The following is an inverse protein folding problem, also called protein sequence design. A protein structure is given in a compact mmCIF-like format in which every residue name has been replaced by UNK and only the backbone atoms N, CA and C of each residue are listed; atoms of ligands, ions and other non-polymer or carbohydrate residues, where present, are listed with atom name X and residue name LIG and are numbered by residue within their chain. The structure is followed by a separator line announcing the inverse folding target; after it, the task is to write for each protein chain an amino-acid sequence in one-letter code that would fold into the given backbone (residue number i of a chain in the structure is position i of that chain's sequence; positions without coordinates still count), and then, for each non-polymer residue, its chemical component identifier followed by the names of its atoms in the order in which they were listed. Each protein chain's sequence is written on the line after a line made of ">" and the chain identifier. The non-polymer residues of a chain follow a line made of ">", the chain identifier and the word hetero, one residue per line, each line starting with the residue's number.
data_IF_680747180305
#
_entry.id   IF_680747180305
#
_cell.length_a   1.000
_cell.length_b   1.000
_cell.length_c   1.000
_cell.angle_alpha   90.00
_cell.angle_beta   90.00
_cell.angle_gamma   90.00
#
_symmetry.space_group_name_H-M   'P 1'
#
loop_
_entity.id
_entity.type
_entity.pdbx_description
1 polymer ?
#
# COMPACT_ATOMS: atom_id res chain seq x y z
N UNK A 1 -5.01 -32.95 18.42
CA UNK A 1 -4.17 -32.71 17.47
C UNK A 1 -3.29 -31.84 17.43
N UNK A 2 -2.13 -32.37 16.82
CA UNK A 2 -1.07 -30.76 16.47
C UNK A 2 -1.05 -29.86 15.17
N UNK A 3 -1.59 -28.95 15.58
CA UNK A 3 -1.50 -28.38 14.67
C UNK A 3 -0.62 -28.03 13.38
N UNK A 4 -0.74 -28.44 12.40
CA UNK A 4 -0.19 -28.28 11.05
C UNK A 4 0.92 -27.18 11.51
N UNK A 5 2.08 -27.00 11.21
CA UNK A 5 3.07 -25.96 11.08
C UNK A 5 3.19 -24.95 9.76
N UNK A 6 3.26 -25.46 8.97
CA UNK A 6 3.27 -24.99 7.58
C UNK A 6 2.11 -25.79 6.47
N UNK A 7 0.79 -24.60 6.58
CA UNK A 7 -0.24 -24.22 5.57
C UNK A 7 0.26 -24.21 4.04
N UNK A 8 1.23 -23.32 4.00
CA UNK A 8 1.86 -23.26 2.67
C UNK A 8 3.36 -23.89 2.08
N UNK A 9 2.97 -25.17 1.47
CA UNK A 9 4.09 -25.78 1.30
C UNK A 9 5.31 -25.45 0.34
N UNK A 10 4.84 -25.08 -1.01
CA UNK A 10 5.04 -24.73 -1.97
C UNK A 10 5.02 -23.33 -2.23
N UNK A 11 5.69 -22.51 -2.40
CA UNK A 11 5.50 -20.84 -2.94
C UNK A 11 5.24 -20.71 -4.28
N UNK A 12 4.30 -19.63 -4.70
CA UNK A 12 4.48 -19.66 -6.53
C UNK A 12 3.94 -17.96 -6.80
N UNK A 13 4.21 -17.50 -7.81
CA UNK A 13 4.22 -16.55 -8.23
C UNK A 13 2.96 -15.24 -7.72
N UNK A 14 1.21 -16.12 -7.76
CA UNK A 14 0.57 -15.59 -6.90
C UNK A 14 0.33 -15.55 -5.05
N UNK A 15 1.29 -16.26 -4.77
CA UNK A 15 1.75 -16.30 -3.52
C UNK A 15 2.24 -14.61 -3.28
N UNK A 16 3.29 -14.62 -4.25
CA UNK A 16 4.29 -13.69 -4.48
C UNK A 16 3.15 -12.66 -4.01
N UNK A 17 2.67 -12.37 -5.37
CA UNK A 17 1.99 -11.18 -5.82
C UNK A 17 1.21 -10.96 -4.92
N UNK A 18 0.23 -11.72 -4.22
CA UNK A 18 -0.85 -11.00 -2.87
C UNK A 18 0.02 -10.66 -1.34
N UNK A 19 1.09 -11.34 -1.61
CA UNK A 19 1.98 -10.83 -0.29
C UNK A 19 2.30 -9.09 -0.49
N UNK A 20 3.02 -8.97 -1.97
CA UNK A 20 3.66 -7.22 -2.47
C UNK A 20 2.14 -6.52 -2.56
N UNK A 21 1.01 -6.77 -2.47
CA UNK A 21 -0.53 -6.28 -2.45
C UNK A 21 -0.37 -6.26 -0.90
N UNK A 22 -0.87 -6.83 0.04
CA UNK A 22 -0.87 -6.15 1.43
C UNK A 22 0.36 -5.87 1.93
N UNK A 23 1.87 -6.41 1.90
CA UNK A 23 2.67 -5.11 1.93
C UNK A 23 2.29 -3.94 1.77
N UNK A 24 1.88 -3.25 0.59
CA UNK A 24 2.12 -1.91 0.21
C UNK A 24 0.19 -1.32 0.63
N UNK A 25 -0.41 -2.19 0.83
CA UNK A 25 -1.82 -1.53 1.46
C UNK A 25 -2.24 -2.13 2.15
N UNK A 26 -1.53 -2.92 3.33
CA UNK A 26 -1.87 -3.35 4.60
C UNK A 26 -3.65 -4.45 4.98
N UNK A 27 -4.38 -4.03 3.77
CA UNK A 27 -5.90 -4.86 3.63
C UNK A 27 -6.39 -4.90 1.87
N UNK A 28 -6.71 -5.85 1.89
CA UNK A 28 -7.10 -6.70 0.60
C UNK A 28 -8.44 -6.92 0.80
N UNK A 29 -10.04 -7.06 0.02
CA UNK A 29 -10.74 -7.55 0.03
C UNK A 29 -10.68 -9.23 0.07
N UNK A 30 -12.03 -10.08 0.46
CA UNK A 30 -11.93 -11.28 -0.54
C UNK A 30 -12.02 -11.32 -1.54
N UNK A 31 -12.73 -10.01 -2.27
CA UNK A 31 -13.25 -10.65 -4.10
C UNK A 31 -11.59 -10.06 -4.66
N UNK A 32 -10.92 -8.83 -4.22
CA UNK A 32 -9.53 -9.05 -4.79
C UNK A 32 -8.59 -9.84 -4.41
N UNK A 33 -8.77 -10.19 -3.39
CA UNK A 33 -7.87 -11.79 -3.04
C UNK A 33 -7.92 -12.69 -3.75
N UNK A 34 -9.13 -13.15 -4.30
CA UNK A 34 -9.53 -14.04 -4.99
C UNK A 34 -9.37 -14.16 -6.73
N UNK A 35 -9.25 -12.88 -7.21
CA UNK A 35 -8.84 -12.17 -8.22
C UNK A 35 -7.34 -13.17 -8.44
N UNK A 36 -6.32 -13.05 -7.31
CA UNK A 36 -4.86 -13.57 -7.52
C UNK A 36 -4.68 -14.93 -6.91
N UNK A 37 -5.34 -15.32 -6.18
CA UNK A 37 -5.13 -16.93 -5.27
C UNK A 37 -6.86 -17.21 -5.20
N UNK A 38 -6.56 -19.13 -5.38
CA UNK A 38 -7.96 -19.60 -5.04
C UNK A 38 -8.33 -19.22 -3.88
N UNK A 39 -9.90 -19.93 -2.83
CA UNK A 39 -10.11 -19.95 -1.94
C UNK A 39 -9.41 -20.80 -0.99
N UNK A 40 -8.97 -21.60 -1.42
CA UNK A 40 -8.46 -22.51 -0.46
C UNK A 40 -6.85 -22.20 -0.38
N UNK A 41 -6.36 -21.60 -1.46
CA UNK A 41 -4.79 -20.89 -0.94
C UNK A 41 -5.02 -19.84 0.01
N UNK A 42 -6.27 -18.79 -0.19
CA UNK A 42 -6.56 -17.81 0.68
C UNK A 42 -7.06 -18.44 2.42
N UNK A 43 -8.01 -19.13 2.01
CA UNK A 43 -7.73 -20.18 3.73
C UNK A 43 -6.58 -20.56 4.42
N UNK A 44 -5.25 -20.96 3.61
CA UNK A 44 -4.17 -21.32 3.93
C UNK A 44 -3.28 -20.18 4.31
N UNK A 45 -3.35 -18.76 3.59
CA UNK A 45 -2.89 -17.81 4.20
C UNK A 45 -3.22 -17.33 6.13
N UNK A 46 -4.56 -17.96 6.15
CA UNK A 46 -5.34 -17.22 7.15
C UNK A 46 -4.63 -18.52 8.23
N UNK A 47 -4.56 -19.34 8.18
CA UNK A 47 -4.30 -20.69 8.86
C UNK A 47 -2.90 -20.61 9.22
N UNK A 48 -1.98 -20.32 8.49
CA UNK A 48 -0.68 -19.63 8.72
C UNK A 48 -0.76 -18.52 9.44
N UNK A 49 -1.77 -17.53 9.45
CA UNK A 49 -1.63 -16.56 10.32
C UNK A 49 -0.74 -15.55 9.46
N UNK A 50 -0.33 -15.30 8.03
CA UNK A 50 -0.41 -14.51 7.48
C UNK A 50 -1.40 -13.07 7.21
N UNK A 51 -2.50 -13.53 6.67
CA UNK A 51 -3.42 -12.26 6.56
C UNK A 51 -4.68 -13.33 8.56
N UNK A 52 -5.04 -12.15 8.35
CA UNK A 52 -6.30 -12.16 9.20
C UNK A 52 -7.80 -11.30 9.02
N UNK A 53 -8.61 -12.80 9.02
CA UNK A 53 -9.56 -11.93 8.58
C UNK A 53 -10.51 -11.11 9.44
N UNK A 54 -11.47 -9.98 8.80
CA UNK A 54 -11.45 -9.13 9.54
C UNK A 54 -13.25 -9.24 8.87
N UNK A 55 -14.22 -8.56 9.55
CA UNK A 55 -15.45 -8.25 9.24
C UNK A 55 -15.75 -6.82 9.02
N UNK A 56 -15.93 -6.27 7.75
CA UNK A 56 -16.53 -4.76 7.88
C UNK A 56 -18.17 -4.81 7.46
N UNK A 57 -18.14 -3.52 7.72
CA UNK A 57 -19.59 -2.67 7.32
C UNK A 57 -19.39 -1.69 6.65
N UNK A 58 -19.72 -1.92 5.42
CA UNK A 58 -20.01 -0.76 4.27
C UNK A 58 -21.00 -0.74 4.06
N UNK A 59 -21.73 0.75 3.88
CA UNK A 59 -23.04 1.16 3.58
C UNK A 59 -24.30 0.06 4.01
N UNK A 60 -23.60 -0.91 4.96
CA UNK A 60 -24.95 -1.90 5.43
C UNK A 60 -24.63 -3.26 4.91
N UNK A 61 -23.71 -3.51 3.57
CA UNK A 61 -23.20 -4.83 3.34
C UNK A 61 -22.04 -5.37 4.16
N UNK A 62 -21.90 -6.22 4.95
CA UNK A 62 -20.99 -7.50 5.40
C UNK A 62 -20.45 -7.77 4.04
N UNK A 63 -18.71 -6.59 4.04
CA UNK A 63 -17.84 -7.01 3.49
C UNK A 63 -17.14 -8.23 4.47
N UNK A 64 -15.95 -8.58 3.57
CA UNK A 64 -14.99 -9.72 3.98
C UNK A 64 -13.60 -8.96 3.56
N UNK A 65 -12.86 -8.56 4.71
CA UNK A 65 -11.24 -7.82 4.22
C UNK A 65 -10.36 -8.80 5.22
N UNK A 66 -9.08 -8.29 4.16
CA UNK A 66 -7.95 -9.47 4.93
C UNK A 66 -6.21 -8.56 5.17
N UNK A 67 -6.62 -8.34 6.75
CA UNK A 67 -5.15 -7.68 7.25
C UNK A 67 -4.03 -8.42 7.23
N UNK A 68 -2.64 -7.83 6.80
CA UNK A 68 -1.56 -8.25 7.34
C UNK A 68 -1.29 -8.64 8.15
N UNK A 69 -0.57 -9.24 8.86
CA UNK A 69 -0.65 -9.44 10.38
C UNK A 69 0.85 -9.15 10.62
N UNK A 70 1.28 -9.27 11.87
CA UNK A 70 3.08 -8.81 11.88
C UNK A 70 4.03 -10.16 11.79
N UNK A 71 2.90 -11.39 12.33
CA UNK A 71 3.24 -12.77 11.64
C UNK A 71 3.32 -12.84 10.45
N UNK A 72 2.63 -12.11 9.39
CA UNK A 72 2.52 -11.83 7.79
C UNK A 72 3.82 -11.36 7.53
N UNK A 73 4.02 -10.26 8.17
CA UNK A 73 5.17 -9.11 7.74
C UNK A 73 6.55 -10.29 7.99
N UNK A 74 6.63 -10.89 8.90
CA UNK A 74 7.84 -12.04 9.11
C UNK A 74 8.01 -12.90 7.88
N UNK A 75 6.87 -13.38 7.43
CA UNK A 75 6.40 -14.51 6.73
C UNK A 75 6.74 -14.03 5.20
N UNK A 76 6.53 -12.53 4.82
CA UNK A 76 7.16 -12.09 3.44
C UNK A 76 8.33 -11.67 3.46
N UNK A 77 8.94 -11.31 4.68
CA UNK A 77 10.53 -10.90 4.66
C UNK A 77 11.27 -12.30 4.90
N UNK A 78 10.76 -13.42 5.66
CA UNK A 78 11.49 -14.62 5.19
C UNK A 78 11.78 -15.29 3.44
N UNK A 79 10.21 -15.23 3.06
CA UNK A 79 10.20 -16.04 1.84
C UNK A 79 10.34 -15.55 0.76
N UNK A 80 10.49 -13.69 0.78
CA UNK A 80 10.04 -12.73 -0.19
C UNK A 80 11.45 -11.55 0.05
N UNK A 81 12.46 -12.19 0.16
CA UNK A 81 13.28 -10.94 1.09
C UNK A 81 13.48 -9.40 -0.07
N UNK A 82 13.12 -9.81 -1.31
CA UNK A 82 13.36 -8.76 -1.96
C UNK A 82 11.82 -7.49 -1.66
N UNK A 83 10.96 -8.07 -1.20
CA UNK A 83 9.50 -7.61 -0.75
C UNK A 83 10.14 -6.86 0.78
N UNK A 84 10.90 -7.30 1.45
CA UNK A 84 11.71 -6.75 2.73
C UNK A 84 11.47 -5.10 3.05
N UNK A 85 11.18 -4.84 4.38
CA UNK A 85 11.15 -3.25 4.53
C UNK A 85 9.82 -2.54 3.75
N UNK A 86 9.85 -1.24 4.18
CA UNK A 86 8.81 -0.37 3.88
C UNK A 86 7.57 -0.97 3.83
N UNK A 87 6.69 -1.20 4.93
CA UNK A 87 5.39 -2.55 4.68
C UNK A 87 4.86 -0.95 4.99
N UNK A 88 3.58 -0.72 4.28
CA UNK A 88 2.65 -0.03 4.52
C UNK A 88 1.69 0.20 6.09
N UNK A 89 1.29 1.12 6.85
CA UNK A 89 0.95 0.94 7.78
C UNK A 89 -0.38 1.65 8.52
N UNK A 90 -1.15 2.30 7.46
CA UNK A 90 -2.39 2.96 7.94
C UNK A 90 -3.23 1.39 8.23
N UNK A 91 -3.74 1.46 9.31
CA UNK A 91 -4.01 0.09 10.08
C UNK A 91 -5.93 0.06 10.19
N UNK A 92 -6.02 1.14 9.97
CA UNK A 92 -7.83 1.49 10.09
C UNK A 92 -8.22 2.02 9.25
N UNK A 93 -7.56 2.55 8.15
CA UNK A 93 -8.34 2.85 6.77
C UNK A 93 -9.42 1.66 5.77
N UNK A 94 -9.63 0.86 6.49
CA UNK A 94 -10.11 -0.20 5.37
C UNK A 94 -10.35 -0.09 4.22
N UNK A 95 -11.30 1.22 3.55
CA UNK A 95 -11.97 1.02 2.56
C UNK A 95 -11.38 1.92 1.66
N UNK A 96 -10.03 2.68 2.55
CA UNK A 96 -9.07 3.57 1.55
C UNK A 96 -8.17 2.65 1.24
N UNK A 97 -7.86 1.44 2.27
CA UNK A 97 -6.98 0.78 1.66
C UNK A 97 -6.76 -0.18 0.99
N UNK A 98 -8.27 -0.84 0.69
CA UNK A 98 -8.63 -1.43 -0.09
C UNK A 98 -9.15 -0.96 -1.56
N UNK A 99 -9.03 0.36 -1.69
CA UNK A 99 -9.08 0.97 -2.60
C UNK A 99 -7.57 1.31 -2.84
N UNK A 100 -6.40 1.59 -2.28
CA UNK A 100 -4.93 1.50 -2.81
C UNK A 100 -4.52 0.25 -3.17
N UNK A 101 -5.04 -1.09 -2.64
CA UNK A 101 -4.73 -2.37 -2.85
C UNK A 101 -5.70 -2.57 -4.28
N UNK A 102 -6.50 -1.89 -4.59
CA UNK A 102 -7.05 -2.18 -6.28
C UNK A 102 -6.16 -1.61 -7.06
N UNK A 103 -5.50 -0.53 -7.01
CA UNK A 103 -4.36 0.34 -7.67
C UNK A 103 -3.17 -0.20 -8.07
N UNK A 104 -2.98 -1.41 -6.76
CA UNK A 104 -1.78 -1.98 -7.00
C UNK A 104 -1.91 -3.14 -8.14
N UNK A 105 -3.37 -3.51 -8.06
CA UNK A 105 -3.32 -4.99 -8.79
C UNK A 105 -3.76 -4.78 -10.24
N UNK A 106 -3.91 -3.01 -10.38
CA UNK A 106 -3.88 -2.89 -11.96
C UNK A 106 -2.57 -2.49 -12.22
N UNK A 107 -1.72 -1.95 -11.57
CA UNK A 107 0.03 -1.53 -12.08
C UNK A 107 0.94 -2.82 -11.58
N UNK A 108 0.32 -4.06 -11.49
CA UNK A 108 0.71 -5.07 -10.90
C UNK A 108 2.49 -5.37 -12.10
N UNK A 109 2.32 -5.20 -12.77
CA UNK A 109 3.51 -4.91 -14.03
C UNK A 109 4.34 -3.74 -14.24
N UNK A 110 4.31 -2.96 -12.65
CA UNK A 110 5.35 -2.06 -12.65
C UNK A 110 5.59 -1.81 -11.44
N UNK A 111 6.64 -1.79 -10.93
CA UNK A 111 7.29 -1.27 -9.75
C UNK A 111 6.75 -0.13 -9.24
N UNK A 112 6.12 -0.63 -8.11
CA UNK A 112 5.15 -0.15 -6.89
C UNK A 112 6.00 0.69 -5.71
N UNK A 113 5.31 2.20 -5.68
CA UNK A 113 6.18 3.09 -4.36
C UNK A 113 4.88 2.83 -3.71
N UNK A 114 5.14 2.57 -2.22
CA UNK A 114 4.34 3.05 -1.17
C UNK A 114 5.07 4.55 -0.48
N UNK A 115 4.34 5.03 0.52
CA UNK A 115 4.61 6.45 1.12
C UNK A 115 6.22 6.68 1.45
N UNK A 116 6.23 5.26 2.18
CA UNK A 116 7.79 5.28 3.11
C UNK A 116 9.29 5.49 1.48
N UNK A 117 8.46 4.90 0.65
CA UNK A 117 9.27 4.97 -0.94
C UNK A 117 9.43 6.36 -1.23
N UNK A 118 8.53 6.96 -1.51
CA UNK A 118 8.13 8.11 -1.61
C UNK A 118 8.57 9.22 -0.83
N UNK A 119 8.58 9.19 0.26
CA UNK A 119 9.12 9.99 1.27
C UNK A 119 10.68 10.04 0.81
N UNK A 120 11.20 9.09 0.70
CA UNK A 120 12.63 8.81 0.42
C UNK A 120 13.31 9.64 -1.03
N UNK A 121 12.09 9.42 -1.82
CA UNK A 121 12.34 10.45 -3.33
C UNK A 121 12.24 11.90 -2.61
N UNK A 122 11.10 12.52 -2.29
CA UNK A 122 10.73 13.89 -1.55
C UNK A 122 11.92 14.04 -0.52
N UNK A 123 12.43 13.38 0.27
CA UNK A 123 13.82 14.35 0.92
C UNK A 123 15.33 13.90 0.20
N UNK A 124 15.33 13.26 -0.83
CA UNK A 124 16.22 13.66 -1.90
C UNK A 124 16.30 15.01 -2.77
N UNK A 125 15.03 15.00 -3.39
CA UNK A 125 14.75 16.46 -3.92
C UNK A 125 15.10 17.21 -3.23
N UNK A 126 14.71 17.00 -1.84
CA UNK A 126 14.61 18.62 -1.02
C UNK A 126 15.84 18.92 -0.73
N UNK A 127 16.96 17.89 -0.43
CA UNK A 127 18.06 17.88 0.04
C UNK A 127 19.16 18.31 -1.16
N UNK A 128 18.53 18.55 -2.28
CA UNK A 128 19.49 19.01 -3.65
C UNK A 128 19.13 20.24 -4.16
N UNK A 129 17.89 20.88 -3.12
CA UNK A 129 16.73 22.65 -3.65
C UNK A 129 17.72 23.17 -2.57
N UNK A 130 18.07 24.64 -3.48
CA UNK A 130 18.49 25.90 -2.83
C UNK A 130 17.40 26.17 -1.57
N UNK A 131 16.17 25.74 -1.73
CA UNK A 131 15.29 26.38 -0.42
C UNK A 131 15.22 24.96 0.42
N UNK A 132 16.30 23.74 0.55
CA UNK A 132 16.26 23.11 1.83
C UNK A 132 15.64 23.36 3.09
N UNK A 133 16.08 24.10 3.81
CA UNK A 133 15.77 24.23 5.33
C UNK A 133 14.56 25.13 5.68
N UNK A 134 13.78 25.99 4.39
CA UNK A 134 12.34 26.12 4.18
C UNK A 134 11.60 25.18 3.69
N UNK A 135 11.76 23.96 2.75
CA UNK A 135 10.68 23.07 2.46
C UNK A 135 10.85 21.67 3.60
N UNK A 136 12.36 21.47 4.42
CA UNK A 136 12.60 20.95 5.36
C UNK A 136 11.25 21.33 6.72
N UNK A 137 11.29 22.55 6.79
CA UNK A 137 10.44 22.88 7.92
C UNK A 137 9.17 22.80 7.69
N UNK A 138 8.30 23.04 6.19
CA UNK A 138 7.37 22.84 5.69
C UNK A 138 6.57 20.96 5.89
N UNK A 139 7.85 20.28 6.06
CA UNK A 139 7.75 18.84 5.62
C UNK A 139 7.26 18.44 7.43
N UNK A 140 7.94 19.14 8.47
CA UNK A 140 8.23 19.39 9.60
C UNK A 140 6.95 19.64 10.24
N UNK A 141 6.02 20.61 9.59
CA UNK A 141 5.08 21.25 9.68
C UNK A 141 3.56 20.45 9.34
N UNK A 142 3.64 19.50 8.57
CA UNK A 142 2.78 18.86 7.93
C UNK A 142 2.53 19.46 6.47
N UNK A 143 2.66 20.25 5.82
CA UNK A 143 2.42 21.56 4.93
C UNK A 143 2.82 20.56 3.89
N UNK A 144 3.31 19.32 3.48
CA UNK A 144 4.21 19.21 2.66
C UNK A 144 3.15 17.25 2.53
N UNK A 145 2.77 16.87 2.26
CA UNK A 145 1.87 15.48 2.30
C UNK A 145 2.24 14.18 1.03
N UNK A 146 2.41 12.96 1.61
CA UNK A 146 2.88 12.38 0.55
C UNK A 146 1.83 11.40 -0.07
N UNK A 147 1.49 11.13 -0.85
CA UNK A 147 0.99 10.21 -1.58
C UNK A 147 0.38 9.25 -0.99
N UNK A 148 -0.32 8.31 -1.06
CA UNK A 148 -0.72 6.97 -0.81
C UNK A 148 0.33 5.99 -0.95
N UNK A 149 0.89 5.85 -2.32
CA UNK A 149 1.54 5.50 -3.25
C UNK A 149 1.79 5.91 -4.77
N UNK A 150 2.39 4.93 -5.43
CA UNK A 150 2.54 5.25 -6.84
C UNK A 150 3.23 3.84 -7.79
N UNK A 151 3.25 4.17 -9.12
CA UNK A 151 3.70 3.39 -9.64
C UNK A 151 4.48 3.73 -11.07
N UNK A 152 5.37 2.98 -11.50
CA UNK A 152 6.72 3.36 -12.92
C UNK A 152 5.95 3.22 -13.93
N UNK A 153 5.81 4.33 -15.20
CA UNK A 153 5.64 3.81 -16.16
C UNK A 153 6.71 3.14 -17.02
N UNK A 154 6.29 2.55 -18.18
CA UNK A 154 7.00 2.11 -18.96
C UNK A 154 8.71 2.23 -19.49
N UNK A 155 7.84 4.11 -19.78
CA UNK A 155 9.13 5.38 -19.77
C UNK A 155 10.02 5.42 -19.16
N UNK A 156 9.73 5.18 -17.51
CA UNK A 156 10.51 4.99 -16.16
C UNK A 156 10.08 6.37 -15.77
N UNK A 157 8.90 7.08 -16.00
CA UNK A 157 8.03 8.28 -14.83
C UNK A 157 7.61 7.75 -13.91
N UNK A 158 7.25 8.27 -12.75
CA UNK A 158 6.71 8.02 -11.53
C UNK A 158 5.58 8.83 -11.60
N UNK A 159 4.56 7.67 -11.89
CA UNK A 159 3.00 8.50 -11.12
C UNK A 159 2.36 7.98 -10.07
N UNK A 160 2.13 9.12 -9.52
CA UNK A 160 1.73 8.91 -8.17
C UNK A 160 -0.02 8.74 -8.02
N UNK A 161 -0.08 8.38 -6.54
CA UNK A 161 -2.15 7.75 -6.88
C UNK A 161 -2.08 8.28 -5.19
N UNK A 162 -3.41 9.29 -4.96
CA UNK A 162 -3.77 9.40 -3.70
C UNK A 162 -5.31 9.49 -3.48
N UNK A 163 -5.58 8.58 -2.60
CA UNK A 163 -6.73 7.97 -2.54
C UNK A 163 -7.52 9.53 -1.44
N UNK A 164 -8.95 9.61 -1.80
CA UNK A 164 -9.53 11.04 -1.49
C UNK A 164 -11.02 10.14 -1.21
N UNK A 165 -11.50 10.91 -0.12
CA UNK A 165 -12.68 10.98 -0.17
C UNK A 165 -13.67 12.02 -0.17
N UNK A 166 -15.34 12.38 -0.10
CA UNK A 166 -15.83 13.58 0.13
C UNK A 166 -15.40 14.49 1.39
N UNK A 167 -14.77 13.84 2.36
CA UNK A 167 -14.30 15.24 3.18
C UNK A 167 -12.87 15.45 3.41
N UNK A 168 -11.96 15.72 2.00
CA UNK A 168 -10.84 15.92 1.56
C UNK A 168 -11.32 17.53 1.46
N UNK A 169 -10.23 18.31 2.56
CA UNK A 169 -10.32 19.65 1.94
C UNK A 169 -9.24 19.96 1.23
N UNK A 170 -9.69 21.80 0.88
CA UNK A 170 -9.23 22.44 -0.01
C UNK A 170 -7.39 22.17 0.08
N UNK A 171 -7.05 22.46 1.75
CA UNK A 171 -5.80 22.58 2.27
C UNK A 171 -5.21 21.30 2.23
N UNK A 172 -6.13 19.97 2.25
CA UNK A 172 -5.61 18.65 2.31
C UNK A 172 -4.60 18.66 0.61
N UNK A 173 -5.43 19.13 -0.37
CA UNK A 173 -4.88 18.87 -1.55
C UNK A 173 -4.24 19.99 -1.72
N UNK A 174 -4.02 21.11 -1.12
CA UNK A 174 -2.82 21.95 -1.54
C UNK A 174 -1.95 21.67 -0.83
N UNK A 175 -1.45 20.45 0.30
CA UNK A 175 -0.16 19.67 0.95
C UNK A 175 0.17 19.13 0.06
N UNK A 176 -0.90 17.92 -0.58
CA UNK A 176 -0.34 17.00 -1.77
C UNK A 176 0.26 17.65 -2.93
N UNK A 177 -0.79 18.84 -3.33
CA UNK A 177 0.19 19.60 -4.85
C UNK A 177 1.42 20.10 -4.46
N UNK A 178 2.12 20.39 -2.93
CA UNK A 178 3.33 20.98 -2.44
C UNK A 178 4.23 19.38 -3.02
N UNK A 179 3.99 18.79 -2.75
CA UNK A 179 4.68 17.38 -2.68
C UNK A 179 5.07 17.01 -4.34
N UNK A 180 3.86 17.74 -5.37
CA UNK A 180 4.37 17.45 -6.86
C UNK A 180 4.95 18.60 -7.46
N UNK A 181 4.80 19.98 -6.89
CA UNK A 181 5.25 21.27 -7.33
C UNK A 181 6.76 20.63 -7.11
N UNK A 182 6.91 20.28 -5.64
CA UNK A 182 8.57 19.94 -5.41
C UNK A 182 9.49 18.85 -5.93
N UNK A 183 8.85 17.90 -6.36
CA UNK A 183 9.13 16.63 -7.10
C UNK A 183 8.99 16.17 -8.71
N UNK A 184 8.41 17.17 -8.75
CA UNK A 184 7.90 17.27 -10.42
C UNK A 184 6.88 16.09 -10.98
N UNK A 185 6.62 14.74 -9.83
CA UNK A 185 6.01 13.63 -9.96
C UNK A 185 4.70 14.11 -9.81
N UNK A 186 3.66 13.62 -11.21
CA UNK A 186 2.14 13.90 -11.07
C UNK A 186 1.68 13.60 -10.15
N UNK A 187 -0.08 13.61 -9.45
CA UNK A 187 -0.68 12.62 -8.74
C UNK A 187 -1.89 12.67 -9.35
N UNK A 188 -2.55 11.55 -9.55
CA UNK A 188 -3.84 11.30 -9.50
C UNK A 188 -4.86 10.78 -8.16
N UNK A 189 -5.74 11.22 -8.93
CA UNK A 189 -6.89 11.22 -7.34
C UNK A 189 -8.07 10.55 -7.47
N UNK A 190 -7.75 9.51 -6.40
CA UNK A 190 -8.60 8.10 -7.05
C UNK A 190 -9.83 8.43 -5.51
N UNK A 191 -11.17 8.20 -6.40
CA UNK A 191 -11.92 8.61 -5.70
C UNK A 191 -12.64 7.12 -4.53
N UNK A 192 -12.35 7.14 -3.29
CA UNK A 192 -12.69 5.67 -2.65
C UNK A 192 -14.54 5.64 -2.98
#
# INVERSE_FOLDING_TARGET
>A
MARKSNYLKQLNYKDEKLCSIVKNSHHISQAQALLIVSRNRLANFEKQGVLKKLHYMDNNKKEIIYELTKKGRSFISRNFPHLSGNFYTSGTAYLHNVTLGQQIIEHHHSQWYNERDLREILLQQIEQSDNRWELMRMLEKGEISIPDGGYCNEDGSIQCIEVINENYTSTQLKFKANFEAITGIPITYIKQ
#
